data_IF_014042915676
#
_entry.id   IF_014042915676
#
_cell.length_a   1.000
_cell.length_b   1.000
_cell.length_c   1.000
_cell.angle_alpha   90.00
_cell.angle_beta   90.00
_cell.angle_gamma   90.00
#
_symmetry.space_group_name_H-M   'P 1'
#
loop_
_entity.id
_entity.type
_entity.pdbx_description
1 polymer ?
#
# COMPACT_ATOMS: atom_id res chain seq x y z
N UNK A 1 5.70 -19.05 5.26
CA UNK A 1 6.97 -18.64 5.43
C UNK A 1 7.00 -17.41 5.49
N UNK A 2 6.83 -16.15 6.00
CA UNK A 2 6.12 -14.98 5.57
C UNK A 2 8.12 -14.37 5.25
N UNK A 3 8.12 -13.99 3.71
CA UNK A 3 9.02 -13.67 3.10
C UNK A 3 9.39 -12.10 3.91
N UNK A 4 10.04 -11.82 4.86
CA UNK A 4 10.23 -10.40 5.00
C UNK A 4 11.17 -10.09 3.67
N UNK A 5 10.39 -8.92 3.24
CA UNK A 5 10.78 -7.78 2.05
C UNK A 5 12.84 -7.49 2.63
N UNK A 6 13.81 -7.90 1.82
CA UNK A 6 14.65 -7.60 2.00
C UNK A 6 15.29 -6.16 2.09
N UNK A 7 15.63 -6.25 3.35
CA UNK A 7 15.82 -4.23 3.13
C UNK A 7 16.86 -3.83 2.60
N UNK A 8 16.46 -3.08 1.75
CA UNK A 8 17.40 -2.96 0.48
C UNK A 8 17.86 -1.43 0.97
N UNK A 9 18.96 -1.84 1.68
CA UNK A 9 19.93 -0.53 2.24
C UNK A 9 20.43 0.32 1.46
N UNK A 10 20.13 1.85 1.60
CA UNK A 10 20.02 2.87 1.18
C UNK A 10 19.15 3.07 -0.06
N UNK A 11 18.28 2.08 -0.29
CA UNK A 11 17.07 2.41 -1.38
C UNK A 11 16.53 3.39 -1.15
N UNK A 12 15.95 4.45 -1.70
CA UNK A 12 15.17 5.71 -1.84
C UNK A 12 13.92 5.39 -1.36
N UNK A 13 12.85 6.04 -1.60
CA UNK A 13 11.73 6.59 -0.94
C UNK A 13 10.80 5.91 -1.76
N UNK A 14 11.03 6.29 -3.32
CA UNK A 14 10.06 5.57 -4.44
C UNK A 14 11.05 3.97 -4.64
N UNK A 15 11.88 3.70 -4.66
CA UNK A 15 11.98 2.34 -4.56
C UNK A 15 11.07 1.19 -4.07
N UNK A 16 11.41 1.86 -2.88
CA UNK A 16 10.53 0.60 -1.40
C UNK A 16 9.03 0.73 -1.49
N UNK A 17 8.43 2.31 -2.37
CA UNK A 17 7.32 1.72 -2.70
C UNK A 17 7.14 0.89 -3.86
N UNK A 18 7.86 1.18 -5.07
CA UNK A 18 7.92 -0.12 -6.38
C UNK A 18 7.58 -1.40 -5.42
N UNK A 19 8.29 -1.35 -4.70
CA UNK A 19 8.81 -3.01 -4.44
C UNK A 19 7.55 -3.42 -3.52
N UNK A 20 7.09 -2.32 -2.81
CA UNK A 20 5.66 -3.28 -1.80
C UNK A 20 4.33 -3.10 -3.10
N UNK A 21 4.27 -2.42 -3.93
CA UNK A 21 3.48 -2.21 -5.20
C UNK A 21 3.18 -3.34 -5.42
N UNK A 22 4.82 -3.73 -5.95
CA UNK A 22 4.46 -4.66 -7.42
C UNK A 22 3.86 -6.41 -6.23
N UNK A 23 4.48 -6.37 -4.99
CA UNK A 23 4.07 -7.29 -4.21
C UNK A 23 2.33 -7.33 -3.98
N UNK A 24 1.65 -6.12 -3.81
CA UNK A 24 0.36 -6.21 -3.81
C UNK A 24 -0.37 -6.86 -4.68
N UNK A 25 0.37 -6.69 -6.17
CA UNK A 25 -0.12 -6.74 -7.21
C UNK A 25 -0.17 -8.81 -7.65
N UNK A 26 1.31 -9.19 -7.41
CA UNK A 26 1.57 -10.34 -7.42
C UNK A 26 1.20 -11.31 -5.99
N UNK A 27 1.10 -10.65 -4.79
CA UNK A 27 -0.30 -11.54 -3.60
C UNK A 27 -1.78 -11.41 -4.10
N UNK A 28 -2.28 -10.19 -4.89
CA UNK A 28 -3.48 -10.10 -5.03
C UNK A 28 -3.78 -11.53 -6.37
N UNK A 29 -3.19 -11.52 -7.21
CA UNK A 29 -2.83 -12.46 -8.43
C UNK A 29 -2.92 -14.11 -7.93
N UNK A 30 -1.70 -14.50 -6.41
CA UNK A 30 -2.00 -15.37 -5.39
C UNK A 30 -3.42 -15.83 -4.62
N UNK A 31 -4.08 -14.85 -4.50
CA UNK A 31 -5.56 -15.13 -3.88
C UNK A 31 -6.60 -15.12 -4.80
N UNK A 32 -6.42 -14.70 -6.17
CA UNK A 32 -7.35 -15.35 -7.33
C UNK A 32 -7.11 -16.61 -8.26
N UNK A 33 -5.96 -16.63 -7.65
CA UNK A 33 -5.22 -18.13 -8.76
C UNK A 33 -5.74 -19.27 -7.49
N UNK A 34 -5.93 -19.36 -6.08
CA UNK A 34 -5.63 -20.50 -5.28
C UNK A 34 -7.18 -20.79 -5.30
N UNK A 35 -7.13 -22.12 -5.47
CA UNK A 35 -8.73 -23.05 -5.87
C UNK A 35 -9.53 -23.04 -4.12
N UNK A 36 -8.21 -23.32 -3.18
CA UNK A 36 -8.79 -23.90 -1.85
C UNK A 36 -9.52 -22.59 -1.37
N UNK A 37 -11.04 -22.71 -0.75
CA UNK A 37 -11.79 -21.15 -0.49
C UNK A 37 -11.14 -20.94 0.80
N UNK A 38 -10.31 -21.75 2.25
CA UNK A 38 -10.01 -21.46 3.15
C UNK A 38 -8.33 -20.45 3.17
N UNK A 39 -7.34 -21.25 1.86
CA UNK A 39 -6.24 -20.48 1.55
C UNK A 39 -6.34 -19.41 0.86
N UNK A 40 -7.76 -19.29 -0.29
CA UNK A 40 -7.64 -17.80 -0.80
C UNK A 40 -8.18 -16.83 0.34
N UNK A 41 -9.48 -17.30 1.23
CA UNK A 41 -9.29 -16.28 2.93
C UNK A 41 -8.32 -15.84 3.50
N UNK A 42 -7.60 -16.96 3.83
CA UNK A 42 -6.43 -16.52 4.23
C UNK A 42 -5.37 -16.11 3.62
N UNK A 43 -4.82 -15.91 2.39
CA UNK A 43 -4.19 -15.03 1.42
C UNK A 43 -4.90 -13.49 1.35
N UNK A 44 -6.58 -13.64 1.49
CA UNK A 44 -6.84 -12.51 1.43
C UNK A 44 -6.18 -11.04 2.76
N UNK A 45 -6.67 -12.36 3.66
CA UNK A 45 -6.35 -11.07 5.10
C UNK A 45 -4.98 -10.95 5.42
N UNK A 46 -3.94 -11.46 4.61
CA UNK A 46 -2.10 -11.36 4.63
C UNK A 46 -2.29 -10.15 4.13
N UNK A 47 -2.83 -9.80 2.46
CA UNK A 47 -2.68 -9.01 1.53
C UNK A 47 -3.21 -7.55 2.47
N UNK A 48 -4.29 -7.64 3.09
CA UNK A 48 -4.70 -6.68 3.75
C UNK A 48 -3.70 -6.41 4.70
N UNK A 49 -3.68 -7.15 5.40
CA UNK A 49 -2.82 -6.38 6.71
C UNK A 49 -1.51 -5.64 6.37
N UNK A 50 -0.75 -5.94 5.13
CA UNK A 50 -0.13 -5.52 4.13
C UNK A 50 -0.19 -4.68 3.69
N UNK A 51 -1.20 -4.39 2.92
CA UNK A 51 -1.93 -3.32 2.45
C UNK A 51 -2.10 -2.21 3.43
N UNK A 52 -2.67 -2.88 4.85
CA UNK A 52 -3.00 -1.40 5.88
C UNK A 52 -2.18 -1.02 6.34
N UNK A 53 -0.93 -1.31 6.25
CA UNK A 53 0.88 -1.36 6.72
C UNK A 53 1.48 -0.41 5.80
N UNK A 54 1.32 -0.58 4.66
CA UNK A 54 1.77 0.20 3.69
C UNK A 54 0.86 1.55 3.73
N UNK A 55 -0.55 1.86 3.69
CA UNK A 55 -1.01 3.10 3.26
C UNK A 55 -0.85 3.30 4.14
N UNK A 56 -0.75 3.08 5.96
CA UNK A 56 -0.53 3.98 7.25
C UNK A 56 0.88 4.59 7.07
N UNK A 57 1.99 4.09 6.56
CA UNK A 57 3.23 4.26 6.79
C UNK A 57 3.55 5.54 5.72
N UNK A 58 2.99 5.29 4.12
CA UNK A 58 2.39 6.04 3.23
C UNK A 58 2.00 7.23 3.84
N UNK A 59 0.90 7.85 4.03
CA UNK A 59 0.49 8.71 4.85
C UNK A 59 1.15 9.53 5.39
N UNK A 60 1.59 8.49 7.03
CA UNK A 60 2.84 8.70 8.08
C UNK A 60 3.72 9.71 7.61
N UNK A 61 4.68 9.28 6.39
CA UNK A 61 5.88 9.50 5.82
C UNK A 61 6.10 10.32 4.69
N UNK A 62 5.08 9.49 3.41
CA UNK A 62 5.27 10.64 2.47
C UNK A 62 4.38 11.55 2.00
N UNK A 63 2.97 10.88 2.24
CA UNK A 63 2.18 12.64 2.19
C UNK A 63 2.24 13.65 3.50
N UNK A 64 2.83 13.72 4.21
CA UNK A 64 2.98 14.66 5.44
C UNK A 64 4.17 15.22 5.33
N UNK A 65 5.57 14.34 4.30
CA UNK A 65 7.07 15.13 3.87
C UNK A 65 6.34 16.17 2.93
N UNK A 66 5.42 15.74 1.70
CA UNK A 66 5.15 16.40 0.80
C UNK A 66 4.07 18.31 1.09
N UNK A 67 2.93 17.39 1.89
CA UNK A 67 2.27 18.52 3.00
C UNK A 67 3.41 19.46 3.44
N UNK A 68 4.39 19.29 4.12
CA UNK A 68 5.23 20.15 4.51
C UNK A 68 6.03 21.03 3.84
N UNK A 69 6.24 20.65 2.21
CA UNK A 69 6.69 21.68 1.50
C UNK A 69 5.88 22.24 0.38
N UNK A 70 4.52 21.85 0.42
CA UNK A 70 3.96 22.32 -0.36
C UNK A 70 2.85 23.48 0.18
N UNK A 71 2.75 23.69 1.53
CA UNK A 71 2.19 24.34 2.84
C UNK A 71 1.94 25.74 2.46
N UNK A 72 2.90 26.45 1.08
CA UNK A 72 2.98 27.34 0.45
C UNK A 72 2.12 27.56 -1.12
N UNK A 73 1.94 26.28 -1.68
CA UNK A 73 1.10 26.08 -2.71
C UNK A 73 -0.41 25.62 -2.46
N UNK A 74 -1.14 26.53 -3.32
CA UNK A 74 -3.13 26.10 -3.38
C UNK A 74 -3.00 24.45 -4.08
N UNK A 75 -2.46 23.91 -3.18
CA UNK A 75 -2.58 22.21 -3.45
C UNK A 75 -3.53 21.65 -2.98
N UNK A 76 -4.82 21.96 -2.23
CA UNK A 76 -5.58 21.74 -1.12
C UNK A 76 -6.50 20.44 -1.37
N UNK A 77 -6.71 20.16 -2.60
CA UNK A 77 -7.17 18.31 -2.96
C UNK A 77 -6.25 17.40 -2.96
N UNK A 78 -5.47 17.49 -2.96
CA UNK A 78 -4.69 16.39 -4.11
C UNK A 78 -4.15 15.12 -2.80
N UNK A 79 -3.89 15.28 -1.46
CA UNK A 79 -3.63 14.49 -0.56
C UNK A 79 -5.35 13.98 0.32
N UNK A 80 -5.97 14.60 0.08
CA UNK A 80 -7.76 14.33 0.83
C UNK A 80 -7.89 13.08 -0.46
N UNK A 81 -7.48 13.22 -1.69
CA UNK A 81 -7.87 12.23 -2.81
C UNK A 81 -7.03 10.85 -2.33
N UNK A 82 -6.12 11.00 -2.24
CA UNK A 82 -5.35 9.63 -1.61
C UNK A 82 -5.52 9.11 -0.58
N UNK A 83 -6.10 9.62 0.77
CA UNK A 83 -6.68 9.59 1.85
C UNK A 83 -7.87 8.46 1.46
N UNK A 84 -8.19 9.01 0.13
CA UNK A 84 -9.78 8.51 -0.33
C UNK A 84 -9.74 7.28 -0.66
N UNK A 85 -8.50 7.20 -1.81
CA UNK A 85 -8.11 5.95 -2.79
C UNK A 85 -7.93 4.83 -1.63
N UNK A 86 -7.16 5.21 -0.25
CA UNK A 86 -6.57 4.19 0.63
C UNK A 86 -7.82 3.76 1.46
N UNK A 87 -8.92 4.46 1.43
CA UNK A 87 -10.35 4.00 2.15
C UNK A 87 -11.12 3.32 1.39
N UNK A 88 -10.93 3.67 -0.27
CA UNK A 88 -11.79 2.46 -1.33
C UNK A 88 -11.57 1.45 -1.12
N UNK A 89 -9.89 1.17 -1.42
CA UNK A 89 -9.26 -0.12 -0.77
C UNK A 89 -9.65 -1.10 0.18
N UNK A 90 -9.27 -0.28 1.40
CA UNK A 90 -9.74 -0.65 2.74
C UNK A 90 -11.31 -2.00 2.83
N UNK A 91 -12.56 -0.12 2.03
CA UNK A 91 -13.41 -0.81 2.51
C UNK A 91 -13.85 -2.06 1.06
N UNK A 92 -13.01 -2.58 0.30
CA UNK A 92 -13.07 -3.31 -0.75
C UNK A 92 -13.25 -4.66 0.10
N UNK A 93 -12.03 -4.85 1.31
CA UNK A 93 -10.86 -5.62 1.71
C UNK A 93 -12.23 -6.40 3.07
N UNK A 94 -13.11 -5.27 3.37
CA UNK A 94 -14.21 -5.08 4.19
C UNK A 94 -14.81 -6.25 3.70
N UNK A 95 -15.45 -6.01 2.42
CA UNK A 95 -16.82 -6.84 1.36
C UNK A 95 -16.37 -7.66 1.42
N UNK A 96 -15.26 -8.57 0.92
CA UNK A 96 -14.18 -9.17 0.65
C UNK A 96 -14.56 -10.25 1.85
N UNK A 97 -14.42 -9.55 2.92
CA UNK A 97 -14.04 -10.49 3.67
C UNK A 97 -15.13 -11.23 4.37
N UNK A 98 -16.57 -11.09 3.73
CA UNK A 98 -17.89 -11.08 4.28
C UNK A 98 -18.28 -12.37 3.36
N UNK A 99 -17.59 -12.40 2.36
CA UNK A 99 -18.08 -13.00 1.09
C UNK A 99 -17.31 -14.47 1.23
N UNK A 100 -18.31 -15.59 0.47
CA UNK A 100 -17.89 -16.93 0.36
C UNK A 100 -16.69 -16.75 -0.88
N UNK A 101 -15.29 -16.94 -0.85
CA UNK A 101 -14.68 -17.38 -1.80
C UNK A 101 -15.14 -18.15 -3.30
N UNK A 102 -14.30 -17.72 -4.11
CA UNK A 102 -14.86 -18.49 -5.50
C UNK A 102 -16.37 -18.56 -5.92
N UNK A 103 -17.37 -17.43 -4.91
CA UNK A 103 -18.34 -17.14 -5.44
C UNK A 103 -18.84 -15.80 -6.41
N UNK A 104 -19.40 -15.95 -7.71
CA UNK A 104 -19.33 -14.86 -8.60
C UNK A 104 -19.14 -13.40 -8.21
N UNK A 105 -19.61 -13.24 -6.89
CA UNK A 105 -19.91 -11.57 -6.11
C UNK A 105 -18.34 -12.02 -5.94
N UNK A 106 -17.49 -12.54 -5.24
CA UNK A 106 -16.42 -12.73 -4.93
C UNK A 106 -15.47 -12.44 -6.13
N UNK A 107 -15.50 -12.97 -7.14
CA UNK A 107 -14.95 -12.89 -8.02
C UNK A 107 -14.88 -11.57 -8.83
N UNK A 108 -16.44 -10.67 -8.94
CA UNK A 108 -16.45 -9.44 -9.25
C UNK A 108 -15.92 -8.60 -8.26
N UNK A 109 -16.08 -8.86 -7.28
CA UNK A 109 -14.76 -7.63 -6.10
C UNK A 109 -13.38 -7.86 -5.77
N UNK A 110 -12.86 -8.56 -6.31
CA UNK A 110 -11.52 -8.90 -6.60
C UNK A 110 -11.08 -8.00 -7.82
N UNK A 111 -11.81 -8.13 -8.77
CA UNK A 111 -11.40 -7.32 -9.76
C UNK A 111 -11.68 -6.02 -9.71
N UNK A 112 -12.61 -5.54 -9.22
CA UNK A 112 -12.67 -4.79 -8.53
C UNK A 112 -11.36 -3.60 -7.76
N UNK A 113 -11.31 -4.62 -6.30
CA UNK A 113 -10.19 -4.42 -5.74
C UNK A 113 -8.62 -4.17 -6.54
N UNK A 114 -8.65 -5.37 -7.43
CA UNK A 114 -6.98 -4.68 -8.55
C UNK A 114 -7.51 -3.80 -9.11
N UNK A 115 -8.63 -3.53 -9.91
CA UNK A 115 -8.67 -1.89 -10.47
C UNK A 115 -8.01 -0.56 -9.75
N UNK A 116 -8.44 -1.02 -8.27
CA UNK A 116 -8.32 -0.05 -7.17
C UNK A 116 -6.83 0.09 -7.11
N UNK A 117 -6.00 -1.12 -6.71
CA UNK A 117 -4.51 -1.57 -6.72
C UNK A 117 -4.03 -0.96 -7.46
N UNK A 118 -4.98 -1.08 -8.96
CA UNK A 118 -3.60 -0.55 -9.88
C UNK A 118 -3.64 0.59 -9.88
N UNK A 119 -5.05 1.54 -10.31
CA UNK A 119 -4.74 3.15 -10.25
C UNK A 119 -3.81 3.36 -8.75
N UNK A 120 -4.15 2.79 -7.73
CA UNK A 120 -3.16 3.52 -6.64
C UNK A 120 -1.62 3.51 -7.19
N UNK A 121 -0.81 2.46 -7.28
CA UNK A 121 0.12 2.47 -8.37
C UNK A 121 0.44 3.13 -9.30
N UNK A 122 -0.54 3.45 -10.32
CA UNK A 122 -0.32 4.40 -11.68
C UNK A 122 -0.27 5.54 -11.17
N UNK A 123 -0.91 6.45 -9.89
CA UNK A 123 -1.31 7.80 -9.33
C UNK A 123 0.59 7.98 -8.92
N UNK A 124 0.78 6.97 -7.88
CA UNK A 124 1.85 7.31 -7.31
C UNK A 124 2.92 7.24 -8.45
N UNK A 125 3.12 6.16 -8.98
CA UNK A 125 4.29 6.00 -10.44
C UNK A 125 4.09 7.42 -11.27
N UNK A 126 2.69 8.30 -11.64
CA UNK A 126 3.33 9.24 -12.57
C UNK A 126 2.76 10.33 -11.69
N UNK A 127 2.28 10.80 -10.57
CA UNK A 127 1.94 12.01 -10.15
C UNK A 127 2.94 12.01 -9.11
N UNK A 128 2.92 11.29 -8.25
CA UNK A 128 3.60 11.23 -6.65
C UNK A 128 5.45 11.34 -6.84
N UNK A 129 5.45 10.07 -7.64
CA UNK A 129 7.14 10.04 -7.59
C UNK A 129 7.59 11.08 -8.56
N UNK A 130 7.42 11.92 -9.11
CA UNK A 130 7.75 13.16 -9.87
C UNK A 130 8.17 13.74 -8.86
N UNK A 131 7.18 14.34 -8.33
CA UNK A 131 6.50 15.34 -7.42
C UNK A 131 7.77 15.02 -6.45
N UNK A 132 7.98 14.12 -5.62
CA UNK A 132 9.16 13.70 -4.69
C UNK A 132 10.45 14.25 -5.42
N UNK A 133 10.76 13.62 -6.55
CA UNK A 133 11.87 14.15 -7.31
C UNK A 133 12.29 15.73 -7.33
N UNK A 134 11.03 16.21 -7.60
CA UNK A 134 11.01 17.91 -7.68
C UNK A 134 11.22 18.36 -5.99
N UNK A 135 10.57 18.05 -4.90
CA UNK A 135 11.02 18.50 -4.01
C UNK A 135 11.90 18.16 -3.00
N UNK A 136 12.48 16.87 -3.02
CA UNK A 136 13.67 16.42 -2.17
C UNK A 136 15.03 16.00 -3.10
N UNK A 137 15.95 16.19 -2.55
CA UNK A 137 17.08 15.87 -3.28
C UNK A 137 17.30 14.23 -2.97
N UNK A 138 18.51 13.63 -3.75
CA UNK A 138 18.66 12.13 -3.18
C UNK A 138 19.11 12.33 -1.57
N UNK A 139 19.59 12.90 -1.26
CA UNK A 139 19.91 12.41 0.43
C UNK A 139 18.79 12.69 1.27
N UNK A 140 17.61 12.98 1.35
CA UNK A 140 16.35 13.65 1.74
C UNK A 140 15.25 12.23 0.85
N UNK A 141 15.13 12.27 -0.05
CA UNK A 141 14.73 10.95 -0.91
C UNK A 141 15.30 9.25 0.10
N UNK A 142 16.98 9.26 0.23
CA UNK A 142 17.41 8.31 0.81
C UNK A 142 16.40 8.01 2.46
N UNK A 143 16.52 9.89 3.02
CA UNK A 143 16.15 9.85 4.42
C UNK A 143 14.65 9.14 4.29
N UNK A 144 13.72 9.92 3.94
CA UNK A 144 12.14 9.22 3.72
C UNK A 144 12.18 8.06 3.43
N UNK A 145 12.87 7.11 2.60
CA UNK A 145 12.83 5.92 2.23
C UNK A 145 13.47 5.05 3.73
N UNK A 146 14.37 5.44 4.27
CA UNK A 146 14.62 5.00 6.33
C UNK A 146 13.67 5.16 6.68
N UNK A 147 12.61 6.40 7.13
CA UNK A 147 11.76 6.50 7.60
C UNK A 147 10.20 5.81 7.72
N UNK A 148 10.46 5.71 6.22
CA UNK A 148 9.41 4.91 5.98
C UNK A 148 9.50 3.46 6.43
N UNK A 149 10.35 2.77 6.32
CA UNK A 149 11.34 1.64 6.75
C UNK A 149 11.02 1.15 8.28
N UNK A 150 11.73 2.15 9.04
CA UNK A 150 11.39 2.48 10.56
C UNK A 150 9.60 2.34 10.51
N UNK A 151 9.06 3.37 10.24
CA UNK A 151 7.38 3.23 10.34
C UNK A 151 6.51 1.90 9.87
N UNK A 152 7.42 1.54 8.78
CA UNK A 152 6.82 -0.16 8.47
C UNK A 152 6.93 -1.00 9.27
N UNK A 153 8.08 -1.47 10.17
CA UNK A 153 8.61 -2.04 10.89
C UNK A 153 7.65 -2.43 12.34
N UNK A 154 7.25 -1.05 12.72
CA UNK A 154 6.59 -0.86 14.08
C UNK A 154 5.11 -0.87 13.79
N UNK A 155 4.57 -0.58 12.65
CA UNK A 155 3.03 -1.02 12.13
C UNK A 155 2.78 -2.58 11.93
N UNK A 156 3.70 -2.89 11.47
CA UNK A 156 3.88 -4.71 11.32
C UNK A 156 4.14 -5.36 12.17
N UNK A 157 5.04 -4.78 13.59
CA UNK A 157 4.73 -5.32 14.91
C UNK A 157 3.17 -5.28 15.59
N UNK A 158 3.08 -3.80 15.68
CA UNK A 158 1.52 -3.29 16.04
C UNK A 158 0.27 -4.36 15.53
N UNK A 159 0.33 -5.00 13.98
CA UNK A 159 -0.76 -5.49 13.38
C UNK A 159 -0.54 -7.23 14.19
N UNK A 160 0.55 -7.38 14.14
CA UNK A 160 0.54 -8.53 14.73
C UNK A 160 0.82 -8.84 16.03
N UNK A 161 0.54 -8.24 16.68
CA UNK A 161 0.37 -8.21 18.41
C UNK A 161 -1.69 -7.97 18.41
N UNK A 162 -2.30 -7.33 17.05
CA UNK A 162 -3.49 -7.16 17.39
C UNK A 162 -3.98 -8.66 17.58
N UNK A 163 -3.52 -9.74 16.26
CA UNK A 163 -3.83 -10.88 15.58
C UNK A 163 -3.49 -12.05 16.58
N UNK A 164 -2.39 -12.00 17.32
CA UNK A 164 -2.27 -13.18 18.44
C UNK A 164 -3.65 -13.10 19.66
#
# INVERSE_FOLDING_TARGET
MSLKPALIDGADIRERLRVDHQRFLEELDEVCTVTDERRSQARLQELRRGWRVHALTEEMVVYRALEGVDATASSGNRADDRFAEHELVEAMFDKLSCLTPHMHEWQARLDVLLSLLQRHVDTDHFEMFPRLAERFDAAQLAELGEQFALARDKLTLLEELKAA
#
